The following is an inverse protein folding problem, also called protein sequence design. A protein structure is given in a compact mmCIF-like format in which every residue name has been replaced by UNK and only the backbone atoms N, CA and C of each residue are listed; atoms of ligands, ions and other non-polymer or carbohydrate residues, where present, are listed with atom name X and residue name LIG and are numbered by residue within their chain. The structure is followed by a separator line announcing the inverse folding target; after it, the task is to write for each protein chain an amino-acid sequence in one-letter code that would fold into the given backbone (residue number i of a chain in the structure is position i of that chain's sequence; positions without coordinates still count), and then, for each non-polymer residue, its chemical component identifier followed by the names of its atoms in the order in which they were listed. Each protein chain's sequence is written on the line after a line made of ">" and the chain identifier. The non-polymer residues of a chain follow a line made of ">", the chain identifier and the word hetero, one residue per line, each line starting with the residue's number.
data_IF_782265312927
#
_entry.id   IF_782265312927
#
_cell.length_a   1.000
_cell.length_b   1.000
_cell.length_c   1.000
_cell.angle_alpha   90.00
_cell.angle_beta   90.00
_cell.angle_gamma   90.00
#
_symmetry.space_group_name_H-M   'P 1'
#
loop_
_entity.id
_entity.type
_entity.pdbx_description
1 polymer ?
#
# COMPACT_ATOMS: atom_id res chain seq x y z
N UNK A 1 -4.10 -11.15 -24.59
CA UNK A 1 -4.99 -10.85 -23.40
C UNK A 1 -6.15 -11.46 -23.24
N UNK A 2 -5.52 -12.72 -22.57
CA UNK A 2 -6.62 -13.94 -22.24
C UNK A 2 -7.04 -13.88 -20.48
N UNK A 3 -7.71 -13.53 -20.85
CA UNK A 3 -9.31 -13.87 -19.40
C UNK A 3 -9.22 -15.24 -19.19
N UNK A 4 -8.69 -16.27 -18.23
CA UNK A 4 -9.07 -17.28 -17.66
C UNK A 4 -10.33 -17.17 -17.04
N UNK A 5 -11.22 -17.26 -17.35
CA UNK A 5 -12.28 -17.24 -16.62
C UNK A 5 -12.27 -18.89 -15.38
N UNK A 6 -11.93 -19.06 -13.94
CA UNK A 6 -12.45 -20.18 -13.72
C UNK A 6 -13.32 -20.79 -13.25
N UNK A 7 -14.22 -21.63 -14.53
CA UNK A 7 -15.28 -21.91 -14.19
C UNK A 7 -14.92 -23.54 -13.88
N UNK A 8 -15.26 -23.95 -12.41
CA UNK A 8 -15.11 -25.42 -11.91
C UNK A 8 -14.17 -25.25 -10.62
N UNK A 9 -14.03 -24.93 -9.47
CA UNK A 9 -13.59 -24.90 -8.24
C UNK A 9 -14.84 -25.75 -7.19
N UNK A 10 -15.01 -27.10 -7.61
CA UNK A 10 -16.07 -27.99 -6.46
C UNK A 10 -14.93 -28.42 -5.43
N UNK A 11 -15.07 -27.96 -4.44
CA UNK A 11 -15.07 -28.44 -3.26
C UNK A 11 -14.89 -27.58 -2.09
N UNK A 12 -15.49 -27.17 -0.78
CA UNK A 12 -15.69 -26.88 -0.07
C UNK A 12 -14.74 -27.65 1.19
N UNK A 13 -13.85 -27.42 1.83
CA UNK A 13 -13.48 -27.78 2.74
C UNK A 13 -14.08 -28.08 4.18
N UNK A 14 -13.93 -29.04 4.58
CA UNK A 14 -15.70 -29.16 5.91
C UNK A 14 -14.59 -28.68 6.79
N UNK A 15 -15.00 -28.81 7.89
CA UNK A 15 -15.17 -28.55 9.38
C UNK A 15 -13.81 -27.78 9.61
N UNK A 16 -14.02 -26.65 10.40
CA UNK A 16 -12.46 -25.97 11.35
C UNK A 16 -12.52 -26.58 13.05
N UNK A 17 -11.83 -27.30 13.33
CA UNK A 17 -11.83 -28.35 14.50
C UNK A 17 -11.72 -27.04 15.68
N UNK A 18 -12.92 -27.49 16.70
CA UNK A 18 -13.21 -26.72 18.03
C UNK A 18 -11.81 -26.55 18.73
N UNK A 19 -11.33 -25.77 19.15
CA UNK A 19 -10.28 -25.29 19.81
C UNK A 19 -10.45 -24.99 21.18
N UNK A 20 -11.23 -26.00 22.22
CA UNK A 20 -10.54 -26.13 23.61
C UNK A 20 -9.17 -26.66 23.44
N UNK A 21 -8.61 -26.00 24.65
CA UNK A 21 -6.62 -26.51 24.96
C UNK A 21 -6.08 -26.07 23.85
N UNK A 22 -5.30 -25.04 24.05
CA UNK A 22 -3.92 -24.70 23.64
C UNK A 22 -3.34 -23.48 24.33
N UNK A 23 -2.79 -23.19 24.70
CA UNK A 23 -2.26 -21.36 25.72
C UNK A 23 -1.61 -20.88 24.37
N UNK A 24 -2.39 -19.92 23.76
CA UNK A 24 -1.76 -18.72 23.22
C UNK A 24 -0.93 -18.92 21.96
N UNK A 25 -1.69 -19.77 20.97
CA UNK A 25 -1.44 -20.14 19.69
C UNK A 25 -2.25 -18.57 18.84
N UNK A 26 -1.09 -17.78 18.51
CA UNK A 26 -0.74 -16.59 17.65
C UNK A 26 -1.62 -17.41 15.76
N UNK A 27 -2.34 -17.09 15.74
CA UNK A 27 -3.47 -17.78 14.71
C UNK A 27 -2.80 -17.30 13.23
N UNK A 28 -1.68 -17.57 12.86
CA UNK A 28 -0.96 -17.06 11.68
C UNK A 28 -1.89 -17.69 10.26
N UNK A 29 -2.70 -17.32 9.79
CA UNK A 29 -3.67 -17.68 8.81
C UNK A 29 -3.01 -18.65 7.91
N UNK A 30 -1.68 -17.87 6.91
CA UNK A 30 -1.50 -17.99 5.88
C UNK A 30 0.24 -18.66 6.35
N UNK A 31 0.55 -19.50 6.32
CA UNK A 31 1.36 -20.47 6.75
C UNK A 31 1.84 -21.53 5.65
N UNK A 32 2.45 -21.93 4.65
CA UNK A 32 2.73 -23.40 3.81
C UNK A 32 2.49 -22.92 2.34
N UNK A 33 1.46 -21.60 2.37
CA UNK A 33 1.20 -20.90 0.90
C UNK A 33 1.05 -19.50 0.97
N UNK A 34 0.80 -19.62 -0.44
CA UNK A 34 1.32 -17.97 -1.15
C UNK A 34 -0.31 -17.95 -1.40
N UNK A 35 -1.22 -16.82 -0.88
CA UNK A 35 -2.30 -16.34 -1.10
C UNK A 35 -2.33 -15.45 -2.05
N UNK A 36 -3.40 -15.68 -3.13
CA UNK A 36 -3.82 -14.26 -4.11
C UNK A 36 -5.21 -14.14 -4.58
N UNK A 37 -5.39 -13.27 -4.87
CA UNK A 37 -7.02 -12.53 -5.74
C UNK A 37 -6.89 -13.18 -7.28
N UNK A 38 -5.92 -12.58 -7.87
CA UNK A 38 -5.81 -11.95 -9.09
C UNK A 38 -4.35 -12.17 -9.57
N UNK A 39 -3.65 -12.66 -10.69
CA UNK A 39 -2.54 -12.88 -10.91
C UNK A 39 -2.47 -12.21 -12.42
N UNK A 40 -1.14 -11.74 -12.52
CA UNK A 40 -0.85 -10.97 -13.71
C UNK A 40 0.87 -10.83 -14.30
N UNK A 41 1.09 -11.96 -14.82
CA UNK A 41 2.08 -11.86 -15.28
C UNK A 41 2.83 -12.48 -16.28
N UNK A 42 4.02 -13.39 -17.01
CA UNK A 42 4.07 -13.70 -18.56
C UNK A 42 3.85 -15.20 -18.30
N UNK A 43 3.86 -16.29 -19.37
CA UNK A 43 4.02 -17.34 -20.12
C UNK A 43 4.37 -18.37 -18.26
N UNK A 44 5.91 -17.99 -17.79
CA UNK A 44 6.65 -18.72 -16.87
C UNK A 44 6.25 -18.55 -15.67
N UNK A 45 5.71 -17.49 -15.02
CA UNK A 45 4.57 -17.47 -14.04
C UNK A 45 3.35 -17.95 -14.07
N UNK A 46 2.82 -18.12 -14.60
CA UNK A 46 1.21 -18.94 -15.15
C UNK A 46 1.53 -20.10 -15.34
N UNK A 47 2.92 -20.77 -15.72
CA UNK A 47 2.94 -22.04 -15.68
C UNK A 47 3.35 -23.00 -14.10
N UNK A 48 4.18 -22.15 -13.52
CA UNK A 48 4.95 -21.73 -12.19
C UNK A 48 3.46 -22.19 -11.29
N UNK A 49 2.79 -21.31 -11.48
CA UNK A 49 1.26 -21.16 -10.65
C UNK A 49 0.49 -22.19 -10.99
N UNK A 50 0.35 -23.50 -12.51
CA UNK A 50 -0.28 -24.18 -12.36
C UNK A 50 -0.32 -25.37 -11.57
N UNK A 51 -1.18 -26.15 -11.01
CA UNK A 51 -1.23 -26.75 -10.23
C UNK A 51 -0.53 -27.18 -9.41
N UNK A 52 -0.20 -25.82 -8.82
CA UNK A 52 1.21 -25.50 -7.47
C UNK A 52 0.13 -25.38 -6.05
N UNK A 53 0.85 -26.82 -5.44
CA UNK A 53 -0.20 -26.75 -4.01
C UNK A 53 0.22 -25.61 -2.94
N UNK A 54 1.49 -24.75 -3.48
CA UNK A 54 1.56 -23.87 -2.85
C UNK A 54 1.62 -22.29 -3.05
N UNK A 55 0.69 -22.38 -4.02
CA UNK A 55 -0.31 -21.07 -4.45
C UNK A 55 -1.88 -21.27 -4.35
N UNK A 56 -1.88 -20.48 -3.80
CA UNK A 56 -3.69 -20.45 -3.44
C UNK A 56 -4.63 -18.96 -3.91
N UNK A 57 -5.62 -19.18 -4.82
CA UNK A 57 -6.45 -18.51 -5.21
C UNK A 57 -7.53 -18.16 -3.89
N UNK A 58 -8.23 -17.04 -4.10
CA UNK A 58 -9.18 -16.50 -3.21
C UNK A 58 -10.03 -15.57 -3.57
N UNK A 59 -11.39 -15.08 -3.06
CA UNK A 59 -12.02 -14.15 -3.25
C UNK A 59 -11.33 -13.05 -2.86
N UNK A 60 -11.65 -11.51 -3.52
CA UNK A 60 -11.02 -10.56 -3.23
C UNK A 60 -12.05 -10.01 -2.03
N UNK A 61 -12.58 -10.44 -1.34
CA UNK A 61 -13.49 -10.10 -0.21
C UNK A 61 -12.89 -10.76 1.28
N UNK A 62 -12.42 -11.73 0.33
CA UNK A 62 -11.13 -12.72 1.88
C UNK A 62 -9.60 -12.09 1.86
N UNK A 63 -9.12 -11.95 0.09
CA UNK A 63 -7.62 -11.32 0.91
C UNK A 63 -7.53 -10.18 0.76
N UNK A 64 -8.39 -9.06 0.55
CA UNK A 64 -8.65 -7.68 1.21
C UNK A 64 -9.55 -7.13 1.79
N UNK A 65 -9.90 -8.16 2.93
CA UNK A 65 -10.23 -7.90 4.40
C UNK A 65 -8.86 -7.48 5.34
N UNK A 66 -8.93 -6.12 5.47
CA UNK A 66 -7.95 -5.52 6.77
C UNK A 66 -8.10 -6.27 7.66
N UNK A 67 -9.38 -6.86 8.80
CA UNK A 67 -9.38 -7.87 9.50
C UNK A 67 -8.34 -9.05 9.09
N UNK A 68 -8.47 -9.73 8.17
CA UNK A 68 -7.93 -11.27 7.76
C UNK A 68 -6.30 -10.68 7.64
N UNK A 69 -5.96 -9.35 7.11
CA UNK A 69 -4.26 -8.95 6.64
C UNK A 69 -3.77 -9.24 7.71
N UNK A 70 -4.63 -8.19 9.10
CA UNK A 70 -3.92 -8.37 10.06
C UNK A 70 -4.00 -9.34 11.17
N UNK A 71 -4.13 -10.13 10.92
CA UNK A 71 -4.32 -11.54 11.62
C UNK A 71 -2.66 -12.86 11.48
N UNK A 72 -2.09 -11.74 10.06
CA UNK A 72 -0.54 -12.16 9.83
C UNK A 72 0.07 -11.25 10.66
N UNK A 73 1.01 -12.04 10.91
CA UNK A 73 2.41 -11.20 12.03
C UNK A 73 3.64 -10.83 11.12
N UNK A 74 4.06 -9.62 11.46
CA UNK A 74 5.13 -8.56 10.55
C UNK A 74 4.22 -8.54 9.20
N UNK A 75 3.35 -8.06 8.90
CA UNK A 75 2.55 -8.30 7.14
C UNK A 75 3.11 -6.71 6.80
N UNK A 76 3.88 -6.78 5.48
CA UNK A 76 4.15 -6.31 4.72
C UNK A 76 3.45 -5.61 3.94
N UNK A 77 3.18 -4.60 3.72
CA UNK A 77 2.31 -3.79 2.40
C UNK A 77 3.23 -3.25 1.28
N UNK A 78 3.10 -2.96 0.31
CA UNK A 78 4.31 -2.56 -0.71
C UNK A 78 3.29 -1.98 -1.98
N UNK A 79 3.26 -0.89 -1.66
CA UNK A 79 2.33 -0.01 -3.12
C UNK A 79 3.00 0.84 -3.68
N UNK A 80 2.62 1.28 -4.60
CA UNK A 80 2.96 2.77 -5.62
C UNK A 80 2.07 3.91 -5.41
N UNK A 81 2.53 4.95 -5.28
CA UNK A 81 1.80 5.94 -5.10
C UNK A 81 1.85 7.43 -6.38
N UNK A 82 1.51 7.97 -7.04
CA UNK A 82 1.85 9.18 -7.77
C UNK A 82 2.19 10.48 -6.96
N UNK A 83 1.40 10.91 -5.84
CA UNK A 83 2.20 12.19 -5.47
C UNK A 83 1.64 11.92 -3.94
N UNK A 84 2.10 13.02 -3.44
CA UNK A 84 2.49 12.76 -1.63
C UNK A 84 2.24 14.32 -1.27
N UNK A 85 1.40 15.07 -0.86
CA UNK A 85 1.46 16.02 0.05
C UNK A 85 2.32 16.37 1.08
N UNK A 86 2.62 17.25 1.69
CA UNK A 86 2.95 17.86 2.96
C UNK A 86 2.50 17.51 4.07
N UNK A 87 1.35 17.21 3.96
CA UNK A 87 0.21 16.39 5.10
C UNK A 87 0.21 15.16 5.27
N UNK A 88 0.70 14.29 4.33
CA UNK A 88 1.15 13.35 4.10
C UNK A 88 -0.55 12.34 3.23
N UNK A 89 -1.04 12.90 2.53
CA UNK A 89 -2.21 12.54 1.83
C UNK A 89 -1.29 11.94 0.39
N UNK A 90 -2.05 10.84 -0.25
CA UNK A 90 -1.67 10.42 -1.04
C UNK A 90 -2.33 10.07 -2.52
N UNK A 91 -2.20 10.35 -3.50
CA UNK A 91 -2.79 9.88 -4.68
C UNK A 91 -1.99 8.84 -5.55
N UNK A 92 -2.85 7.98 -5.99
CA UNK A 92 -2.09 6.83 -6.55
C UNK A 92 -2.86 6.70 -7.81
N UNK A 93 -3.99 7.54 -8.29
CA UNK A 93 -4.80 6.94 -9.71
C UNK A 93 -5.31 8.35 -10.08
N UNK A 94 -5.18 9.33 -10.01
CA UNK A 94 -5.83 10.52 -10.68
C UNK A 94 -4.51 11.40 -10.63
N UNK A 95 -4.54 11.53 -12.54
CA UNK A 95 -3.34 12.42 -12.89
C UNK A 95 -4.14 13.97 -14.23
N UNK A 96 -3.80 14.54 -14.09
CA UNK A 96 -4.08 15.83 -14.91
C UNK A 96 -5.64 16.18 -15.21
N UNK A 97 -6.43 15.80 -13.99
CA UNK A 97 -7.90 16.38 -14.19
C UNK A 97 -8.72 14.98 -14.64
N UNK A 98 -7.87 13.89 -15.19
CA UNK A 98 -8.75 12.37 -15.45
C UNK A 98 -7.74 11.24 -14.39
N UNK A 99 -9.49 10.08 -14.03
CA UNK A 99 -8.46 8.70 -13.36
C UNK A 99 -7.64 8.07 -14.14
N UNK A 100 -6.61 7.93 -13.73
CA UNK A 100 -4.93 7.32 -14.56
C UNK A 100 -5.48 5.88 -14.19
N UNK A 101 -5.42 5.42 -13.26
CA UNK A 101 -5.61 3.85 -12.68
C UNK A 101 -7.28 3.89 -11.89
N UNK A 102 -7.09 2.99 -10.49
CA UNK A 102 -8.23 2.82 -9.94
C UNK A 102 -7.08 2.79 -8.39
N UNK A 103 -7.91 2.92 -6.94
CA UNK A 103 -7.33 2.89 -5.81
C UNK A 103 -7.37 0.89 -5.53
N UNK A 104 -7.89 0.21 -6.69
CA UNK A 104 -7.65 -1.32 -6.35
C UNK A 104 -7.63 -1.50 -4.60
N UNK A 105 -6.62 -2.82 -4.18
CA UNK A 105 -6.76 -2.52 -2.42
C UNK A 105 -5.85 -2.13 -1.90
N UNK A 106 -5.10 -0.72 -1.92
CA UNK A 106 -4.39 -0.22 -1.50
C UNK A 106 -4.33 0.13 -0.17
N UNK A 107 -5.51 0.59 0.02
CA UNK A 107 -6.17 1.49 1.13
C UNK A 107 -6.15 -0.12 2.38
N UNK A 108 -6.74 -0.81 2.11
CA UNK A 108 -7.02 -2.09 2.17
C UNK A 108 -5.63 -2.70 3.22
N UNK A 109 -4.90 -2.83 2.20
CA UNK A 109 -3.32 -3.42 2.93
C UNK A 109 -2.49 -2.08 4.22
N UNK A 110 -2.60 -1.18 3.25
CA UNK A 110 -2.17 -0.56 4.43
C UNK A 110 -2.82 0.16 5.57
N UNK A 111 -4.31 -0.90 5.67
CA UNK A 111 -5.10 -0.73 7.33
C UNK A 111 -4.66 -1.94 7.69
N UNK A 112 -4.69 -2.81 7.17
CA UNK A 112 -4.20 -4.03 7.20
C UNK A 112 -2.92 -4.72 7.84
N UNK A 113 -1.91 -4.06 7.13
CA UNK A 113 -0.54 -4.13 7.40
C UNK A 113 -0.17 -3.06 8.69
N UNK A 114 -0.92 -2.40 8.90
CA UNK A 114 -0.63 -1.86 10.11
C UNK A 114 -1.35 -2.06 11.30
N UNK A 115 -2.63 -2.69 11.59
CA UNK A 115 -3.27 -3.01 12.94
C UNK A 115 -2.30 -4.89 12.68
N UNK A 116 -1.36 -5.48 11.98
CA UNK A 116 -0.52 -6.46 11.85
C UNK A 116 0.47 -6.55 13.53
N UNK A 117 0.45 -7.31 14.24
CA UNK A 117 1.55 -7.06 15.15
C UNK A 117 3.12 -7.13 14.08
N UNK A 118 3.06 -5.61 14.56
CA UNK A 118 4.98 -5.86 13.23
C UNK A 118 4.61 -5.05 12.47
N UNK A 119 3.97 -5.50 11.51
CA UNK A 119 3.65 -4.66 10.23
C UNK A 119 3.69 -3.22 10.03
N UNK A 120 3.92 -3.07 8.92
CA UNK A 120 4.52 -2.08 8.02
C UNK A 120 3.51 -1.65 6.69
N UNK A 121 3.25 -0.75 6.53
CA UNK A 121 2.54 -0.48 5.31
C UNK A 121 3.17 0.88 4.25
N UNK A 122 3.70 0.17 3.68
CA UNK A 122 4.43 1.14 2.07
C UNK A 122 4.44 1.60 1.55
N UNK A 123 4.22 2.69 1.44
CA UNK A 123 3.90 3.60 -0.04
C UNK A 123 5.31 4.11 -0.68
N UNK A 124 6.02 3.94 -1.82
CA UNK A 124 6.81 3.90 -2.44
C UNK A 124 6.52 4.78 -3.50
N UNK A 125 7.55 5.82 -4.00
CA UNK A 125 7.29 6.50 -5.38
C UNK A 125 8.56 7.00 -5.31
N UNK A 126 9.25 7.23 -6.67
CA UNK A 126 10.76 8.40 -7.27
C UNK A 126 9.83 9.64 -6.84
N UNK A 127 11.12 10.20 -5.90
CA UNK A 127 11.19 12.09 -5.75
C UNK A 127 10.26 12.94 -6.86
N UNK A 128 10.48 12.46 -8.00
CA UNK A 128 10.37 13.06 -9.38
C UNK A 128 9.80 12.15 -10.72
N UNK A 129 9.57 13.28 -11.34
CA UNK A 129 9.09 12.98 -12.67
C UNK A 129 9.12 13.57 -13.99
N UNK A 130 9.16 13.23 -14.96
CA UNK A 130 9.48 14.07 -15.96
C UNK A 130 11.45 14.56 -16.27
N UNK A 131 12.06 13.21 -16.35
CA UNK A 131 13.27 13.35 -16.71
C UNK A 131 13.88 14.47 -14.98
N UNK A 132 13.08 14.43 -14.06
CA UNK A 132 13.70 15.12 -12.61
C UNK A 132 12.88 16.84 -12.59
N UNK A 133 12.53 16.82 -14.17
CA UNK A 133 12.02 18.53 -13.76
C UNK A 133 9.94 18.89 -12.98
N UNK A 134 9.48 17.63 -12.34
CA UNK A 134 8.85 17.68 -11.85
C UNK A 134 8.75 16.65 -10.33
N UNK A 135 8.55 17.62 -9.23
CA UNK A 135 8.35 16.76 -8.23
C UNK A 135 6.96 16.07 -8.17
N UNK A 136 7.95 14.84 -7.40
CA UNK A 136 6.26 13.67 -6.87
C UNK A 136 5.91 14.39 -5.23
N UNK A 137 6.69 15.24 -5.00
CA UNK A 137 6.21 15.72 -3.13
C UNK A 137 5.79 17.18 -3.75
N UNK A 138 4.49 17.47 -3.30
CA UNK A 138 3.82 18.62 -3.42
C UNK A 138 3.08 19.07 -2.67
N UNK A 139 2.99 20.65 -2.59
CA UNK A 139 2.79 21.32 -0.85
C UNK A 139 1.25 20.54 -0.44
N UNK A 140 0.65 20.60 -1.50
CA UNK A 140 -0.98 20.54 -1.51
C UNK A 140 -1.27 19.62 -2.89
N UNK A 141 -2.41 18.56 -2.54
CA UNK A 141 -2.67 17.52 -3.79
C UNK A 141 -3.46 19.54 -4.57
N UNK A 142 -3.85 19.24 -5.97
CA UNK A 142 -4.55 20.18 -6.63
C UNK A 142 -5.66 19.82 -6.82
N UNK A 143 -6.54 21.26 -6.75
CA UNK A 143 -7.80 20.69 -6.26
C UNK A 143 -8.87 20.03 -7.24
N UNK A 144 -9.59 18.99 -6.84
CA UNK A 144 -10.41 18.37 -7.30
C UNK A 144 -9.37 16.61 -7.79
N UNK A 145 -8.50 16.72 -7.03
CA UNK A 145 -7.80 15.54 -6.78
C UNK A 145 -8.26 14.28 -5.94
N UNK A 146 -8.43 13.34 -6.30
CA UNK A 146 -8.79 12.23 -5.20
C UNK A 146 -7.58 11.67 -4.47
N UNK A 147 -8.27 11.61 -3.50
CA UNK A 147 -7.15 11.32 -2.58
C UNK A 147 -7.28 9.83 -2.10
N UNK A 148 -6.38 8.92 -2.60
CA UNK A 148 -6.32 7.32 -2.39
C UNK A 148 -5.75 6.63 -1.12
N UNK A 149 -4.92 7.81 -0.45
CA UNK A 149 -4.80 7.44 0.93
C UNK A 149 -4.97 8.74 1.71
N UNK A 150 -5.82 8.43 2.50
CA UNK A 150 -5.65 9.47 3.42
C UNK A 150 -4.70 10.21 4.52
N UNK A 151 -4.49 11.18 5.20
CA UNK A 151 -2.90 11.41 6.11
C UNK A 151 -2.91 10.42 7.10
N UNK A 152 -4.04 10.00 7.56
CA UNK A 152 -4.09 9.84 9.04
C UNK A 152 -3.63 8.25 8.81
N UNK A 153 -3.76 7.54 7.58
CA UNK A 153 -3.33 5.70 6.98
C UNK A 153 -2.53 5.72 6.75
N UNK A 154 -1.55 6.82 5.85
CA UNK A 154 -0.06 6.74 5.49
C UNK A 154 0.70 6.46 6.77
N UNK A 155 1.53 4.96 6.81
CA UNK A 155 2.33 4.95 7.96
C UNK A 155 3.88 5.42 7.08
N UNK A 156 4.47 4.22 6.23
CA UNK A 156 5.41 4.28 5.49
C UNK A 156 5.93 5.35 4.42
N UNK A 157 6.52 6.02 3.98
CA UNK A 157 6.40 7.26 2.88
C UNK A 157 8.20 6.87 2.01
N UNK A 158 8.49 5.89 1.18
CA UNK A 158 9.66 5.59 0.20
C UNK A 158 10.25 6.35 -1.18
N UNK A 159 11.19 6.80 -1.07
CA UNK A 159 11.61 7.71 -2.46
C UNK A 159 13.02 7.21 -2.81
N UNK A 160 14.16 7.32 -3.70
CA UNK A 160 15.31 7.27 -3.39
C UNK A 160 16.05 7.45 -2.33
N UNK A 161 15.91 8.81 -1.89
CA UNK A 161 16.24 9.66 -0.70
C UNK A 161 15.86 8.85 0.37
N UNK A 162 15.23 7.96 0.59
CA UNK A 162 15.37 7.71 1.85
C UNK A 162 13.24 7.16 2.67
N UNK A 163 13.20 7.08 3.70
CA UNK A 163 11.97 6.05 4.58
C UNK A 163 11.89 6.65 5.35
N UNK A 164 11.09 7.85 5.53
CA UNK A 164 9.96 8.04 6.84
C UNK A 164 8.80 6.94 7.28
N UNK A 165 8.76 7.57 8.64
CA UNK A 165 7.37 6.96 8.86
C UNK A 165 6.70 8.32 9.84
N UNK A 166 5.94 8.38 9.32
CA UNK A 166 3.91 9.26 9.64
C UNK A 166 3.11 9.15 10.59
N UNK A 167 3.52 7.78 10.86
CA UNK A 167 2.54 7.45 12.29
C UNK A 167 2.96 8.33 13.80
N UNK A 168 1.88 9.14 13.91
CA UNK A 168 2.22 9.84 15.66
C UNK A 168 2.80 11.28 15.64
N UNK A 169 3.02 11.31 14.19
CA UNK A 169 4.04 12.81 13.61
C UNK A 169 2.92 13.63 13.42
N UNK A 170 3.04 15.05 14.11
CA UNK A 170 2.71 16.52 14.20
C UNK A 170 2.43 16.99 12.86
N UNK A 171 2.00 17.93 12.77
CA UNK A 171 2.09 18.34 11.38
C UNK A 171 3.32 19.18 10.73
N UNK A 172 3.82 19.75 11.32
CA UNK A 172 5.54 20.01 11.38
C UNK A 172 6.31 19.07 11.01
N UNK A 173 6.62 17.91 12.13
CA UNK A 173 7.09 17.12 11.61
C UNK A 173 7.01 15.83 10.48
N UNK A 174 5.63 15.92 10.08
CA UNK A 174 5.30 15.08 9.06
C UNK A 174 5.57 16.16 7.59
N UNK A 175 5.63 16.83 7.80
CA UNK A 175 6.19 17.78 6.63
C UNK A 175 7.57 17.76 6.31
N UNK A 176 8.46 18.15 7.78
CA UNK A 176 9.43 18.30 7.48
C UNK A 176 10.28 16.58 7.39
N UNK A 177 9.95 15.81 7.72
CA UNK A 177 10.14 14.34 6.82
C UNK A 177 9.69 13.91 5.74
N UNK A 178 8.84 14.40 5.36
CA UNK A 178 8.56 14.02 4.10
C UNK A 178 9.50 15.53 3.25
N UNK A 179 9.58 16.31 3.37
CA UNK A 179 10.82 17.51 2.73
C UNK A 179 11.92 16.29 2.85
N UNK A 180 12.37 15.70 3.56
CA UNK A 180 13.86 15.24 3.88
C UNK A 180 14.42 14.11 2.75
N UNK A 181 12.79 13.79 2.17
CA UNK A 181 13.27 12.38 1.27
C UNK A 181 12.28 13.15 0.00
N UNK A 182 12.51 14.07 -0.17
CA UNK A 182 12.60 15.20 -1.88
C UNK A 182 13.73 14.70 -2.47
N UNK A 183 13.57 15.08 -3.77
CA UNK A 183 15.19 15.32 -4.65
C UNK A 183 15.12 16.88 -4.25
N UNK A 184 16.71 16.93 -3.98
CA UNK A 184 17.81 17.95 -3.20
C UNK A 184 17.31 18.97 -3.74
N UNK A 185 16.82 19.16 -5.14
CA UNK A 185 16.53 20.50 -5.94
C UNK A 185 15.13 20.91 -5.67
N UNK A 186 14.32 20.42 -5.47
CA UNK A 186 13.06 20.90 -4.81
C UNK A 186 12.50 21.60 -3.12
N UNK A 187 13.81 21.11 -2.19
CA UNK A 187 13.53 20.88 -0.93
C UNK A 187 13.35 22.32 0.07
N UNK A 188 14.16 23.36 -0.80
CA UNK A 188 13.90 24.99 -0.61
C UNK A 188 12.99 25.62 -1.07
N UNK A 189 12.27 25.02 -2.18
CA UNK A 189 10.68 25.41 -2.62
C UNK A 189 10.05 24.79 -1.95
N UNK A 190 9.61 23.12 -1.78
CA UNK A 190 9.05 22.81 -0.64
C UNK A 190 8.86 23.47 1.04
N UNK A 191 10.13 23.51 1.40
CA UNK A 191 10.25 24.42 2.85
C UNK A 191 9.56 26.11 2.70
N UNK A 192 9.91 26.92 1.69
CA UNK A 192 8.97 27.80 1.18
C UNK A 192 7.57 27.63 1.52
N UNK A 193 7.22 26.99 0.73
CA UNK A 193 5.77 26.31 0.36
C UNK A 193 4.92 26.50 2.03
N UNK A 194 5.93 25.09 2.69
CA UNK A 194 5.31 25.05 3.98
C UNK A 194 5.33 26.11 5.01
N UNK A 195 5.93 27.19 5.04
CA UNK A 195 6.41 28.13 5.76
C UNK A 195 4.82 28.75 5.67
N UNK A 196 4.66 29.06 3.90
CA UNK A 196 3.52 29.78 3.67
C UNK A 196 2.52 29.18 3.94
N UNK A 197 1.93 28.18 4.11
CA UNK A 197 0.99 27.10 4.61
C UNK A 197 0.52 27.36 5.80
N UNK A 198 2.16 27.91 6.89
CA UNK A 198 2.09 27.88 8.14
C UNK A 198 2.12 25.95 9.04
N UNK A 199 2.82 25.20 8.11
CA UNK A 199 3.08 23.83 8.51
C UNK A 199 3.74 23.64 9.81
N UNK A 200 5.07 25.21 9.79
CA UNK A 200 5.98 25.31 10.84
C UNK A 200 6.01 26.59 10.77
#
# INVERSE_FOLDING_TARGET
>A
METFETSHCRSKPAHAPACSEAPCCTYRMWTGSSRYSSALGDHEMMEFMNDNPAVEGYPLSYTNDPEIIARNDKMISINATLQVDMTGQCNSEYLEGAQFSATGGQLDFVRGAFNSKGGKSILTFRSTARNNTVSRIVPRLDSGTIVTTPRMDTHYLVTEYGAVNLKGKCMRDRALAIISIAHPDFRDELMREAEKMRLF
#
